data_IF_745914082264
#
_entry.id   IF_745914082264
#
_cell.length_a   1.000
_cell.length_b   1.000
_cell.length_c   1.000
_cell.angle_alpha   90.00
_cell.angle_beta   90.00
_cell.angle_gamma   90.00
#
_symmetry.space_group_name_H-M   'P 1'
#
loop_
_entity.id
_entity.type
_entity.pdbx_description
1 polymer ?
#
# COMPACT_ATOMS: atom_id res chain seq x y z
N UNK A 1 24.06 3.12 39.17
CA UNK A 1 23.14 2.21 38.55
C UNK A 1 23.55 2.63 36.52
N UNK A 2 24.67 2.59 35.83
CA UNK A 2 24.86 3.13 34.91
C UNK A 2 23.44 2.96 33.59
N UNK A 3 22.89 4.17 33.26
CA UNK A 3 21.87 3.72 32.63
C UNK A 3 21.87 2.93 31.28
N UNK A 4 22.95 2.76 30.56
CA UNK A 4 23.65 1.68 29.47
C UNK A 4 23.44 0.55 30.17
N UNK A 5 23.76 0.08 31.21
CA UNK A 5 23.55 -1.11 31.84
C UNK A 5 22.33 -1.58 32.01
N UNK A 6 21.50 -0.77 32.25
CA UNK A 6 19.99 -1.40 32.29
C UNK A 6 19.40 -1.56 30.95
N UNK A 7 20.04 -0.87 29.77
CA UNK A 7 19.00 -1.03 28.36
C UNK A 7 20.15 -2.47 27.82
N UNK A 8 21.05 -2.47 28.30
CA UNK A 8 21.54 -3.76 27.81
C UNK A 8 21.06 -4.75 28.38
N UNK A 9 20.72 -5.05 29.77
CA UNK A 9 20.58 -5.87 30.36
C UNK A 9 18.88 -6.29 29.82
N UNK A 10 17.68 -5.01 29.44
CA UNK A 10 16.71 -5.15 28.69
C UNK A 10 16.74 -5.63 27.70
N UNK A 11 17.54 -5.83 26.96
CA UNK A 11 17.86 -6.29 25.32
C UNK A 11 17.74 -7.40 25.74
N UNK A 12 18.93 -8.24 26.77
CA UNK A 12 18.90 -9.15 26.73
C UNK A 12 18.03 -10.28 26.90
N UNK A 13 17.36 -9.57 28.09
CA UNK A 13 16.16 -10.26 28.23
C UNK A 13 15.11 -10.56 27.19
N UNK A 14 14.78 -9.45 26.55
CA UNK A 14 13.58 -9.62 25.59
C UNK A 14 13.74 -10.61 24.51
N UNK A 15 15.47 -10.70 24.41
CA UNK A 15 16.25 -11.96 23.70
C UNK A 15 16.17 -13.28 23.60
N UNK A 16 16.06 -13.34 25.52
CA UNK A 16 15.80 -14.42 26.17
C UNK A 16 14.39 -15.08 25.55
N UNK A 17 13.23 -13.87 25.78
CA UNK A 17 12.06 -14.39 25.49
C UNK A 17 11.60 -14.23 24.23
N UNK A 18 12.38 -14.56 23.23
CA UNK A 18 11.94 -14.68 21.52
C UNK A 18 11.23 -13.12 21.25
N UNK A 19 11.57 -12.01 21.41
CA UNK A 19 10.85 -10.94 21.08
C UNK A 19 11.09 -10.03 20.57
N UNK A 20 11.89 -10.70 19.49
CA UNK A 20 12.85 -10.41 18.50
C UNK A 20 12.63 -8.36 17.80
N UNK A 21 10.74 -8.32 17.82
CA UNK A 21 10.65 -7.52 17.04
C UNK A 21 10.56 -6.21 17.86
N UNK A 22 10.72 -6.35 19.65
CA UNK A 22 10.96 -4.93 20.70
C UNK A 22 12.04 -4.76 20.85
N UNK A 23 13.14 -6.27 20.69
CA UNK A 23 14.49 -6.00 21.29
C UNK A 23 14.94 -5.37 19.91
N UNK A 24 14.54 -5.34 18.36
CA UNK A 24 14.91 -4.22 16.90
C UNK A 24 14.35 -3.14 17.29
N UNK A 25 13.24 -3.02 17.76
CA UNK A 25 12.61 -1.64 18.18
C UNK A 25 13.69 -0.79 19.35
N UNK A 26 14.16 -1.00 20.55
CA UNK A 26 14.51 -0.89 21.50
C UNK A 26 16.28 -0.33 21.02
N UNK A 27 16.94 -1.34 20.08
CA UNK A 27 17.83 -0.77 19.30
C UNK A 27 18.01 0.24 18.61
N UNK A 28 16.90 0.39 17.68
CA UNK A 28 17.01 1.29 16.65
C UNK A 28 16.63 2.50 17.51
N UNK A 29 15.75 2.59 18.79
CA UNK A 29 15.54 3.79 19.13
C UNK A 29 16.94 4.33 20.01
N UNK A 30 17.60 3.51 20.50
CA UNK A 30 18.83 3.78 21.31
C UNK A 30 19.63 4.38 19.92
N UNK A 31 20.01 3.75 18.85
CA UNK A 31 21.16 4.01 17.81
C UNK A 31 20.51 4.85 16.80
N UNK A 32 19.07 4.68 16.37
CA UNK A 32 19.34 6.02 15.52
C UNK A 32 18.94 7.56 15.52
N UNK A 33 20.09 8.56 15.22
CA UNK A 33 19.76 9.96 15.11
C UNK A 33 18.51 10.42 14.66
N UNK A 34 17.42 10.48 14.98
CA UNK A 34 16.13 10.98 14.62
C UNK A 34 16.44 12.33 13.85
N UNK A 35 16.63 12.22 12.38
CA UNK A 35 16.45 13.29 11.54
C UNK A 35 15.15 13.76 11.43
N UNK A 36 15.18 15.03 11.56
CA UNK A 36 14.13 16.32 12.00
C UNK A 36 13.11 15.74 10.29
N UNK A 37 11.91 15.79 10.58
CA UNK A 37 11.23 15.48 9.29
C UNK A 37 11.52 16.86 8.55
N UNK A 38 12.51 16.59 7.59
CA UNK A 38 12.75 18.44 6.92
C UNK A 38 11.12 18.22 6.00
N UNK A 39 10.67 19.52 6.54
CA UNK A 39 9.47 19.70 6.03
C UNK A 39 9.31 20.80 4.97
N UNK A 40 10.26 20.59 3.95
CA UNK A 40 10.73 21.27 2.93
C UNK A 40 10.98 20.48 1.68
N UNK A 41 10.49 20.74 0.65
CA UNK A 41 10.23 19.92 -0.70
C UNK A 41 10.43 21.26 -1.77
N UNK A 42 11.79 20.94 -2.70
CA UNK A 42 11.78 21.45 -3.68
C UNK A 42 11.25 21.63 -4.97
N UNK A 43 10.50 22.71 -5.54
CA UNK A 43 9.51 22.74 -6.53
C UNK A 43 11.09 22.29 -8.02
N UNK A 44 10.36 22.58 -8.96
CA UNK A 44 11.25 22.21 -10.39
C UNK A 44 12.40 23.29 -10.54
N UNK A 45 11.94 24.37 -10.09
CA UNK A 45 13.10 25.61 -10.29
C UNK A 45 14.11 25.46 -9.14
N UNK A 46 14.18 24.57 -8.38
CA UNK A 46 14.89 24.38 -7.24
C UNK A 46 14.18 25.12 -6.16
N UNK A 47 13.58 26.00 -5.98
CA UNK A 47 12.93 26.36 -5.35
C UNK A 47 12.41 26.06 -4.06
N UNK A 48 12.63 26.03 -2.22
CA UNK A 48 12.66 25.61 -1.61
C UNK A 48 10.98 25.55 -0.86
N UNK A 49 10.07 25.00 -1.00
CA UNK A 49 8.65 25.05 -0.02
C UNK A 49 8.31 24.82 0.93
N UNK A 50 8.04 25.44 1.64
CA UNK A 50 7.72 24.83 3.20
C UNK A 50 5.84 24.80 3.49
N UNK A 51 5.46 26.12 3.15
CA UNK A 51 3.67 25.77 3.25
C UNK A 51 3.27 24.21 2.77
N UNK A 52 1.90 23.39 3.68
CA UNK A 52 1.67 22.05 3.24
C UNK A 52 0.81 21.81 1.82
N UNK A 53 0.69 23.26 1.84
CA UNK A 53 -0.65 23.18 0.65
C UNK A 53 0.19 23.01 -0.87
N UNK A 54 1.82 23.94 -0.69
CA UNK A 54 2.49 23.90 -1.47
C UNK A 54 3.14 22.95 -2.13
N UNK A 55 3.47 22.27 -0.80
CA UNK A 55 4.19 20.72 -0.61
C UNK A 55 3.54 19.45 -1.14
N UNK A 56 2.35 19.43 -1.27
CA UNK A 56 1.07 18.65 -1.36
C UNK A 56 1.13 18.59 -2.78
N UNK A 57 0.99 20.17 -3.35
CA UNK A 57 0.64 20.00 -4.81
C UNK A 57 1.91 19.59 -5.42
N UNK A 58 3.36 20.04 -5.14
CA UNK A 58 4.46 19.21 -5.73
C UNK A 58 4.41 17.59 -5.62
N UNK A 59 4.21 17.54 -4.38
CA UNK A 59 3.73 15.82 -4.65
C UNK A 59 2.75 15.34 -5.62
N UNK A 60 1.91 16.32 -5.84
CA UNK A 60 0.44 15.35 -6.80
C UNK A 60 1.36 15.57 -8.08
N UNK A 61 2.21 16.65 -8.49
CA UNK A 61 2.37 17.02 -9.39
C UNK A 61 3.61 16.28 -10.20
N UNK A 62 4.60 15.58 -8.87
CA UNK A 62 5.24 14.63 -9.55
C UNK A 62 4.62 13.27 -9.33
N UNK A 63 4.03 12.79 -9.07
CA UNK A 63 3.24 11.44 -8.39
C UNK A 63 2.60 11.71 -10.31
N UNK A 64 1.65 12.73 -10.57
CA UNK A 64 1.12 12.34 -11.80
C UNK A 64 2.24 12.22 -12.83
N UNK A 65 3.36 13.01 -12.96
CA UNK A 65 4.37 12.83 -14.17
C UNK A 65 4.70 11.26 -14.08
N UNK A 66 5.30 10.86 -12.53
CA UNK A 66 5.85 9.63 -12.70
C UNK A 66 4.58 8.40 -13.17
N UNK A 67 3.27 8.37 -12.61
CA UNK A 67 2.67 7.38 -13.17
C UNK A 67 1.69 7.51 -14.29
N UNK A 68 1.68 8.90 -14.96
CA UNK A 68 0.96 9.07 -16.45
C UNK A 68 1.50 8.51 -17.80
N UNK A 69 2.92 7.75 -17.73
CA UNK A 69 3.27 6.62 -18.61
C UNK A 69 2.52 5.69 -18.99
N UNK A 70 1.10 5.47 -18.37
CA UNK A 70 0.23 4.48 -18.85
C UNK A 70 -0.74 5.30 -19.83
N UNK A 71 -1.08 6.71 -20.30
CA UNK A 71 -2.08 7.58 -21.24
C UNK A 71 -1.11 7.57 -22.55
N UNK A 72 0.44 6.73 -22.23
CA UNK A 72 0.56 6.00 -23.91
C UNK A 72 1.02 4.74 -24.19
N UNK A 73 0.29 3.99 -23.23
CA UNK A 73 0.39 2.57 -23.10
C UNK A 73 0.97 1.81 -24.08
N UNK A 74 2.01 1.32 -23.60
CA UNK A 74 2.78 -0.25 -24.32
C UNK A 74 1.66 -1.22 -24.66
N UNK A 75 1.57 -0.72 -26.07
CA UNK A 75 0.53 -1.85 -26.99
C UNK A 75 0.87 -3.47 -26.78
N UNK A 76 1.94 -3.91 -26.14
CA UNK A 76 1.87 -5.13 -25.86
C UNK A 76 1.34 -5.36 -24.17
N UNK A 77 1.64 -4.46 -23.73
CA UNK A 77 0.76 -4.85 -22.29
C UNK A 77 -0.95 -4.26 -22.45
N UNK A 78 -1.33 -3.72 -23.25
CA UNK A 78 -2.61 -3.40 -23.60
C UNK A 78 -3.37 -4.47 -24.75
N UNK A 79 -2.35 -5.11 -24.88
CA UNK A 79 -2.75 -6.59 -26.27
C UNK A 79 -3.98 -7.74 -25.08
N UNK A 80 -5.06 -7.11 -24.79
CA UNK A 80 -5.88 -8.15 -24.41
C UNK A 80 -6.28 -9.13 -25.54
N UNK A 81 -6.14 -10.41 -24.96
CA UNK A 81 -6.06 -11.89 -25.68
C UNK A 81 -7.76 -11.99 -26.13
N UNK A 82 -7.90 -12.10 -27.12
CA UNK A 82 -9.38 -12.02 -27.81
C UNK A 82 -10.06 -12.99 -26.62
N UNK A 83 -11.29 -12.65 -26.26
CA UNK A 83 -12.43 -13.19 -25.11
C UNK A 83 -12.66 -14.84 -25.49
N UNK A 84 -12.03 -15.81 -24.53
CA UNK A 84 -12.35 -16.94 -24.35
C UNK A 84 -14.12 -17.58 -24.23
N UNK A 85 -14.04 -18.82 -24.43
CA UNK A 85 -15.74 -19.52 -23.82
C UNK A 85 -15.50 -19.66 -22.08
N UNK A 86 -14.38 -19.16 -21.41
CA UNK A 86 -14.16 -19.30 -20.26
C UNK A 86 -14.41 -17.97 -19.74
N UNK A 87 -14.48 -16.74 -20.50
CA UNK A 87 -14.35 -16.05 -19.75
C UNK A 87 -15.77 -15.64 -19.67
N UNK A 88 -17.05 -16.48 -19.96
CA UNK A 88 -18.80 -16.13 -19.57
C UNK A 88 -18.74 -16.97 -18.39
N UNK A 89 -17.44 -17.50 -17.79
CA UNK A 89 -18.50 -18.12 -16.53
C UNK A 89 -18.22 -17.10 -15.00
N UNK A 90 -18.91 -17.23 -14.48
CA UNK A 90 -19.11 -16.22 -13.47
C UNK A 90 -17.92 -16.23 -11.87
N UNK A 91 -17.61 -15.30 -11.58
CA UNK A 91 -16.54 -15.55 -10.39
C UNK A 91 -17.24 -16.75 -9.71
N UNK A 92 -16.32 -17.92 -9.29
CA UNK A 92 -16.96 -18.85 -8.24
C UNK A 92 -16.90 -18.14 -6.80
N UNK A 93 -17.58 -19.05 -5.79
CA UNK A 93 -17.88 -18.44 -4.47
C UNK A 93 -16.07 -18.42 -4.16
N UNK A 94 -15.66 -19.93 -4.16
CA UNK A 94 -14.71 -20.09 -3.59
C UNK A 94 -13.00 -19.63 -4.10
N UNK A 95 -13.30 -19.13 -5.19
CA UNK A 95 -11.99 -18.43 -5.74
C UNK A 95 -12.22 -16.92 -4.59
N UNK A 96 -13.38 -16.19 -4.56
CA UNK A 96 -13.41 -15.20 -3.86
C UNK A 96 -13.05 -15.56 -1.57
N UNK A 97 -13.44 -17.18 -1.33
CA UNK A 97 -13.19 -17.37 -0.26
C UNK A 97 -11.46 -17.31 -0.03
N UNK A 98 -11.16 -17.97 -1.44
CA UNK A 98 -9.41 -18.56 -0.93
C UNK A 98 -8.86 -16.81 -1.25
N UNK A 99 -9.09 -15.89 -1.93
CA UNK A 99 -8.79 -14.66 -2.35
C UNK A 99 -8.50 -13.74 -0.84
N UNK A 100 -10.36 -14.08 -0.30
CA UNK A 100 -10.07 -12.99 0.91
C UNK A 100 -9.40 -13.75 2.10
N UNK A 101 -8.90 -15.07 2.21
CA UNK A 101 -8.10 -15.61 2.69
C UNK A 101 -6.52 -15.49 2.71
N UNK A 102 -6.22 -15.02 1.39
CA UNK A 102 -5.14 -14.78 1.04
C UNK A 102 -4.53 -13.39 1.36
N UNK A 103 -5.62 -12.40 2.33
CA UNK A 103 -5.16 -11.13 2.32
C UNK A 103 -4.04 -11.51 3.56
N UNK A 104 -3.24 -10.39 3.67
CA UNK A 104 -2.17 -10.19 4.40
C UNK A 104 -2.52 -9.26 5.36
N UNK A 105 -2.77 -10.13 7.00
CA UNK A 105 -2.64 -9.42 8.10
C UNK A 105 -1.63 -7.66 7.97
N UNK A 106 -2.10 -7.60 8.79
CA UNK A 106 -1.12 -6.32 10.12
C UNK A 106 -0.89 -4.82 8.84
N UNK A 107 -1.63 -4.74 7.20
CA UNK A 107 -1.29 -3.51 6.20
C UNK A 107 -2.53 -2.63 6.61
N UNK A 108 -1.98 -1.64 6.16
CA UNK A 108 -2.25 -0.29 6.09
C UNK A 108 -3.69 -0.61 5.17
N UNK A 109 -4.20 0.16 5.35
CA UNK A 109 -5.85 -0.18 4.59
C UNK A 109 -5.32 0.35 3.39
N UNK A 110 -6.90 1.43 2.43
CA UNK A 110 -6.61 1.79 1.24
C UNK A 110 -7.56 3.17 2.13
N UNK A 111 -7.79 3.74 0.95
CA UNK A 111 -8.91 5.17 1.27
C UNK A 111 -10.04 5.12 1.74
N UNK A 112 -10.54 3.76 1.93
CA UNK A 112 -11.84 2.97 2.09
C UNK A 112 -11.40 2.60 4.04
N UNK A 113 -10.46 2.94 4.17
CA UNK A 113 -9.97 2.70 5.86
C UNK A 113 -10.42 1.11 6.05
N UNK A 114 -10.78 0.44 5.17
CA UNK A 114 -11.10 -1.22 5.28
C UNK A 114 -10.21 -1.87 5.97
N UNK A 115 -9.74 -2.75 6.61
CA UNK A 115 -8.35 -3.54 7.07
C UNK A 115 -8.75 -4.68 6.52
N UNK A 116 -7.76 -5.75 6.35
CA UNK A 116 -7.49 -6.78 5.86
C UNK A 116 -8.40 -7.43 7.13
N UNK A 117 -7.94 -7.83 8.23
CA UNK A 117 -8.72 -8.40 9.41
C UNK A 117 -10.23 -8.14 9.51
N UNK A 118 -11.05 -6.77 8.80
CA UNK A 118 -12.60 -7.03 8.86
C UNK A 118 -13.19 -7.47 7.62
N UNK A 119 -12.53 -7.48 6.44
CA UNK A 119 -12.37 -8.36 5.58
C UNK A 119 -12.83 -9.81 5.61
N UNK A 120 -11.54 -10.35 6.34
CA UNK A 120 -11.63 -11.53 6.92
C UNK A 120 -12.56 -12.31 7.68
N UNK A 121 -12.69 -11.10 8.61
CA UNK A 121 -13.58 -11.52 9.86
C UNK A 121 -15.61 -11.45 9.29
N UNK A 122 -15.47 -10.97 8.25
CA UNK A 122 -17.06 -10.73 7.94
C UNK A 122 -17.20 -11.91 7.33
N UNK A 123 -17.20 -12.85 7.31
CA UNK A 123 -17.46 -14.09 7.11
C UNK A 123 -18.44 -14.52 5.80
N UNK A 124 -19.46 -15.43 5.75
CA UNK A 124 -20.15 -15.48 4.64
C UNK A 124 -21.03 -14.09 4.29
N UNK A 125 -21.70 -13.35 4.94
CA UNK A 125 -21.89 -11.73 4.62
C UNK A 125 -20.47 -11.19 3.73
N UNK A 126 -19.68 -10.89 4.28
CA UNK A 126 -18.41 -10.49 3.38
C UNK A 126 -18.76 -11.41 2.21
N UNK A 127 -18.58 -12.57 2.29
CA UNK A 127 -18.21 -13.18 0.78
C UNK A 127 -19.12 -12.74 -0.22
N UNK A 128 -20.19 -13.13 0.62
CA UNK A 128 -21.69 -12.42 -0.86
C UNK A 128 -21.62 -11.50 -1.10
N UNK A 129 -20.75 -10.30 -0.17
CA UNK A 129 -21.34 -8.61 -1.11
C UNK A 129 -19.96 -8.72 -1.79
N UNK A 130 -18.66 -9.38 -1.25
CA UNK A 130 -17.42 -9.42 -2.53
C UNK A 130 -17.95 -9.77 -3.69
N UNK A 131 -18.84 -11.06 -3.78
CA UNK A 131 -18.83 -11.97 -4.90
C UNK A 131 -19.65 -11.09 -6.22
N UNK A 132 -21.00 -10.57 -4.95
CA UNK A 132 -21.85 -9.53 -6.23
C UNK A 132 -20.84 -8.30 -6.81
N UNK A 133 -20.38 -7.92 -6.25
CA UNK A 133 -19.43 -6.50 -6.63
C UNK A 133 -18.48 -7.32 -7.88
N UNK A 134 -17.33 -8.13 -7.60
CA UNK A 134 -16.48 -8.87 -8.16
C UNK A 134 -17.16 -9.37 -9.21
N UNK A 135 -18.61 -10.01 -9.46
CA UNK A 135 -19.49 -10.34 -10.78
C UNK A 135 -19.74 -9.06 -11.57
N UNK A 136 -20.23 -8.34 -10.48
CA UNK A 136 -20.78 -7.22 -11.66
C UNK A 136 -19.34 -6.62 -12.13
N UNK A 137 -18.41 -6.52 -11.79
CA UNK A 137 -17.06 -5.96 -12.13
C UNK A 137 -16.33 -7.32 -13.00
N UNK A 138 -16.44 -8.12 -13.58
CA UNK A 138 -16.27 -9.07 -14.30
C UNK A 138 -16.98 -8.94 -15.53
N UNK A 139 -18.59 -9.02 -15.66
CA UNK A 139 -19.15 -8.68 -16.34
C UNK A 139 -19.60 -7.57 -17.19
N UNK A 140 -19.09 -6.18 -16.18
CA UNK A 140 -19.18 -4.97 -16.99
C UNK A 140 -18.15 -4.22 -17.36
N UNK A 141 -16.47 -4.90 -17.11
CA UNK A 141 -15.86 -4.16 -16.73
C UNK A 141 -15.54 -2.96 -15.97
N UNK A 142 -16.63 -2.30 -15.10
CA UNK A 142 -16.60 -1.40 -14.27
C UNK A 142 -16.42 -1.55 -12.61
N UNK A 143 -15.07 -0.76 -12.38
CA UNK A 143 -14.74 -0.95 -11.33
C UNK A 143 -15.42 0.25 -10.40
N UNK A 144 -15.49 0.13 -9.53
CA UNK A 144 -16.21 0.66 -7.96
C UNK A 144 -15.25 2.01 -8.24
N UNK A 145 -15.46 2.94 -8.25
CA UNK A 145 -14.69 4.73 -8.16
C UNK A 145 -14.14 4.22 -6.95
N UNK A 146 -14.44 3.61 -5.60
CA UNK A 146 -13.22 3.80 -4.46
C UNK A 146 -12.24 2.56 -4.61
N UNK A 147 -12.68 1.46 -5.22
CA UNK A 147 -11.62 0.84 -5.50
C UNK A 147 -10.70 1.07 -6.63
N UNK A 148 -10.12 1.85 -7.60
CA UNK A 148 -9.58 2.66 -8.39
C UNK A 148 -8.73 3.38 -7.96
N UNK A 149 -9.40 4.36 -6.70
CA UNK A 149 -8.24 5.11 -5.74
C UNK A 149 -7.58 4.61 -4.75
N UNK A 150 -5.90 4.88 -4.72
CA UNK A 150 -4.76 4.71 -3.89
C UNK A 150 -4.67 5.86 -2.73
N UNK A 151 -4.28 5.70 -1.73
CA UNK A 151 -3.57 6.58 -1.15
C UNK A 151 -2.01 6.61 -1.25
N UNK A 152 -1.50 7.22 -1.88
CA UNK A 152 0.13 7.87 -2.40
C UNK A 152 0.67 8.27 -0.79
N UNK A 153 1.44 7.79 -0.66
CA UNK A 153 2.49 7.21 0.64
C UNK A 153 3.99 7.76 0.38
N UNK A 154 4.54 8.43 0.73
CA UNK A 154 6.13 8.72 0.35
C UNK A 154 7.02 8.30 1.66
N UNK A 155 7.85 7.70 1.13
CA UNK A 155 8.95 6.87 2.26
C UNK A 155 10.54 7.57 1.63
N UNK A 156 10.45 8.37 2.64
CA UNK A 156 12.36 9.00 2.20
C UNK A 156 13.42 7.96 1.45
N UNK A 157 14.26 7.77 1.02
CA UNK A 157 15.54 7.20 0.24
C UNK A 157 16.61 7.86 0.37
N UNK A 158 17.77 7.47 0.65
CA UNK A 158 19.05 7.72 0.89
C UNK A 158 19.13 9.11 -0.48
N UNK A 159 19.82 10.36 -0.11
CA UNK A 159 20.16 11.42 -0.75
C UNK A 159 19.40 12.72 -0.07
N UNK A 160 19.32 13.76 -1.31
CA UNK A 160 18.66 15.39 -0.59
C UNK A 160 17.34 14.75 -0.30
N UNK A 161 16.82 14.84 1.00
CA UNK A 161 15.09 14.64 0.95
C UNK A 161 14.59 16.12 0.52
N UNK A 162 15.13 16.84 -0.09
CA UNK A 162 13.91 18.21 -0.32
C UNK A 162 13.64 17.55 -1.66
N UNK A 163 14.41 16.66 -2.89
CA UNK A 163 14.10 16.35 -3.75
C UNK A 163 12.92 15.21 -3.89
N UNK A 164 11.76 15.31 -4.61
CA UNK A 164 10.61 14.44 -4.40
C UNK A 164 11.31 12.95 -5.13
N UNK A 165 12.31 12.67 -5.91
CA UNK A 165 12.34 11.51 -6.49
C UNK A 165 13.59 10.89 -5.69
N UNK A 166 14.19 11.62 -4.59
CA UNK A 166 14.73 10.58 -3.81
C UNK A 166 13.62 10.12 -2.38
N UNK A 167 12.45 9.95 -2.72
CA UNK A 167 11.47 9.47 -2.56
C UNK A 167 11.05 7.58 -2.90
N UNK A 168 10.84 7.48 -2.09
CA UNK A 168 9.39 5.71 -2.78
C UNK A 168 8.41 5.97 -2.47
N UNK A 169 7.27 6.62 -3.46
CA UNK A 169 6.21 6.22 -3.91
C UNK A 169 5.44 4.53 -3.58
N UNK A 170 4.38 4.88 -2.55
CA UNK A 170 3.83 3.44 -2.23
C UNK A 170 2.56 3.62 -2.42
N UNK A 171 1.45 3.21 -2.92
CA UNK A 171 0.04 3.27 -3.57
C UNK A 171 -0.04 1.92 -2.39
N UNK A 172 -1.39 2.55 -1.76
CA UNK A 172 -2.09 1.92 -0.74
C UNK A 172 -3.65 1.63 -1.46
N UNK A 173 -3.75 0.40 -1.93
CA UNK A 173 -5.35 0.30 -2.50
C UNK A 173 -6.09 -0.47 -1.69
N UNK A 174 -7.11 -0.50 -1.42
CA UNK A 174 -8.63 -1.11 -1.11
C UNK A 174 -7.98 -2.82 -1.03
N UNK A 175 -8.55 -3.50 0.12
CA UNK A 175 -7.63 -4.82 0.57
C UNK A 175 -9.04 -5.87 -0.67
N UNK A 176 -10.66 -4.98 -0.69
CA UNK A 176 -11.63 -5.22 -1.30
C UNK A 176 -11.44 -5.69 -2.82
N UNK A 177 -10.57 -4.31 -3.28
CA UNK A 177 -9.96 -3.98 -4.66
C UNK A 177 -8.72 -5.30 -4.73
N UNK A 178 -8.36 -5.78 -3.96
CA UNK A 178 -6.91 -6.81 -4.17
C UNK A 178 -7.76 -8.06 -3.96
N UNK A 179 -8.83 -8.53 -3.40
CA UNK A 179 -9.42 -9.33 -3.78
C UNK A 179 -9.86 -9.55 -5.09
N UNK A 180 -10.60 -8.82 -5.80
CA UNK A 180 -10.44 -8.94 -7.23
C UNK A 180 -9.14 -9.44 -8.29
N UNK A 181 -8.18 -8.46 -7.82
CA UNK A 181 -6.98 -8.42 -8.32
C UNK A 181 -6.58 -10.13 -8.22
N UNK A 182 -6.54 -10.54 -7.20
CA UNK A 182 -6.13 -11.86 -6.61
C UNK A 182 -6.82 -12.75 -7.07
N UNK A 183 -8.47 -12.90 -7.57
CA UNK A 183 -9.48 -13.61 -8.55
C UNK A 183 -8.56 -13.45 -10.17
N UNK A 184 -8.72 -12.60 -10.88
CA UNK A 184 -8.15 -12.05 -11.63
C UNK A 184 -6.81 -12.94 -12.19
N UNK A 185 -6.03 -12.66 -10.85
CA UNK A 185 -4.46 -13.70 -11.14
C UNK A 185 -4.20 -15.09 -11.10
N UNK A 186 -5.44 -15.26 -10.67
CA UNK A 186 -5.31 -17.42 -10.33
C UNK A 186 -5.67 -18.34 -11.63
#
# INVERSE_FOLDING_TARGET
MNWFEEQCQNIEDRMKKNNSKKTYQLVKDLTSTKQGRTTTIQDKDGKCLTEEQDILKRWSEYCSELYNYRATGDPEVLNVPPATDNDNYPILREDVKAAVKSLKKWKSAGADNVPAELVQAGGEAMISALLTVCNKIWQTGEWPTPWTQSLIITLPKKGNLQLCQNYRTISLISHSSKVMLKILLN
#
